data_IF_381220747461
#
_entry.id   IF_381220747461
#
_cell.length_a   1.000
_cell.length_b   1.000
_cell.length_c   1.000
_cell.angle_alpha   90.00
_cell.angle_beta   90.00
_cell.angle_gamma   90.00
#
_symmetry.space_group_name_H-M   'P 1'
#
loop_
_entity.id
_entity.type
_entity.pdbx_description
1 polymer ?
#
# COMPACT_ATOMS: atom_id res chain seq x y z
N UNK A 1 -12.43 4.72 5.29
CA UNK A 1 -11.65 3.79 4.09
C UNK A 1 -12.80 3.67 3.05
N UNK A 2 -12.79 4.43 2.28
CA UNK A 2 -13.94 4.91 1.13
C UNK A 2 -13.50 4.03 -0.02
N UNK A 3 -12.43 3.73 -0.21
CA UNK A 3 -11.45 2.55 -1.10
C UNK A 3 -12.90 1.12 -1.36
N UNK A 4 -12.20 0.66 -0.23
CA UNK A 4 -12.91 -0.57 -0.17
C UNK A 4 -14.25 -0.98 -0.27
N UNK A 5 -14.92 -0.26 0.31
CA UNK A 5 -17.02 -0.24 -0.43
C UNK A 5 -16.70 -0.69 -2.37
N UNK A 6 -16.05 0.41 -2.69
CA UNK A 6 -15.88 0.91 -3.70
C UNK A 6 -15.49 -0.57 -4.53
N UNK A 7 -14.51 -0.94 -4.45
CA UNK A 7 -13.86 -2.01 -4.84
C UNK A 7 -14.63 -3.06 -4.84
N UNK A 8 -15.43 -3.51 -3.62
CA UNK A 8 -16.22 -4.53 -3.43
C UNK A 8 -16.70 -4.69 -4.40
N UNK A 9 -18.19 -3.36 -4.13
CA UNK A 9 -19.00 -3.35 -4.62
C UNK A 9 -19.06 -3.83 -6.75
N UNK A 10 -18.09 -3.51 -7.21
CA UNK A 10 -17.26 -3.71 -8.43
C UNK A 10 -16.60 -4.77 -8.85
N UNK A 11 -16.62 -6.04 -8.25
CA UNK A 11 -15.28 -7.08 -8.58
C UNK A 11 -16.53 -8.20 -7.70
N UNK A 12 -16.92 -9.21 -8.57
CA UNK A 12 -17.51 -9.95 -8.22
C UNK A 12 -16.21 -11.48 -8.21
N UNK A 13 -16.89 -12.06 -6.90
CA UNK A 13 -15.93 -13.25 -7.12
C UNK A 13 -14.28 -13.18 -6.29
N UNK A 14 -14.18 -12.30 -5.18
CA UNK A 14 -12.75 -11.93 -4.68
C UNK A 14 -12.96 -11.77 -3.31
N UNK A 15 -11.68 -13.00 -2.80
CA UNK A 15 -11.24 -12.57 -1.58
C UNK A 15 -10.45 -10.98 -1.17
N UNK A 16 -10.61 -10.61 -0.11
CA UNK A 16 -9.82 -9.59 0.40
C UNK A 16 -9.21 -9.56 1.61
N UNK A 17 -8.05 -9.84 1.32
CA UNK A 17 -6.75 -9.46 3.02
C UNK A 17 -6.36 -8.79 2.98
N UNK A 18 -6.94 -8.47 4.57
CA UNK A 18 -6.23 -7.10 4.66
C UNK A 18 -4.41 -7.05 5.97
N UNK A 19 -3.88 -6.31 5.31
CA UNK A 19 -2.63 -5.94 6.25
C UNK A 19 -2.36 -4.58 6.43
N UNK A 20 -2.53 -4.38 8.02
CA UNK A 20 -2.81 -3.11 8.77
C UNK A 20 -2.29 -3.00 10.04
N UNK A 21 -1.60 -1.77 10.36
CA UNK A 21 -1.24 -2.08 12.33
C UNK A 21 -2.72 -1.28 12.85
N UNK A 22 -3.98 -1.33 12.48
CA UNK A 22 -4.92 -1.07 12.86
C UNK A 22 -5.34 -1.98 13.61
N UNK A 23 -5.75 -1.95 14.55
CA UNK A 23 -6.01 -3.25 16.01
C UNK A 23 -7.88 -3.41 15.37
N UNK A 24 -8.38 -2.45 14.16
CA UNK A 24 -9.98 -2.72 14.01
C UNK A 24 -9.72 -3.70 12.65
N UNK A 25 -10.80 -4.53 12.60
CA UNK A 25 -11.35 -6.00 11.65
C UNK A 25 -12.11 -4.85 10.31
N UNK A 26 -11.75 -4.54 9.36
CA UNK A 26 -12.67 -4.48 8.59
C UNK A 26 -13.78 -5.76 8.01
N UNK A 27 -15.11 -5.29 7.98
CA UNK A 27 -16.02 -6.32 8.17
C UNK A 27 -16.18 -6.74 6.83
N UNK A 28 -15.44 -6.03 5.60
CA UNK A 28 -15.24 -6.42 3.95
C UNK A 28 -14.43 -7.15 4.34
N UNK A 29 -12.63 -7.59 4.88
CA UNK A 29 -12.02 -8.50 4.75
C UNK A 29 -12.27 -9.82 5.17
N UNK A 30 -12.04 -10.72 4.35
CA UNK A 30 -12.36 -12.18 4.83
C UNK A 30 -10.79 -12.78 5.79
N UNK A 31 -9.91 -11.80 6.19
CA UNK A 31 -8.93 -11.85 6.55
C UNK A 31 -8.03 -10.98 7.43
N UNK A 32 -7.90 -10.35 8.55
CA UNK A 32 -7.36 -9.21 9.40
C UNK A 32 -5.84 -9.46 9.29
N UNK A 33 -4.62 -9.01 9.06
CA UNK A 33 -3.49 -9.64 9.81
C UNK A 33 -2.58 -8.13 10.31
N UNK A 34 -2.26 -8.35 11.72
CA UNK A 34 -2.05 -6.87 11.75
C UNK A 34 -0.68 -6.72 11.82
N UNK A 35 0.08 -6.10 11.36
CA UNK A 35 1.54 -5.58 11.34
C UNK A 35 2.07 -4.44 12.64
N UNK A 36 3.25 -4.31 12.38
CA UNK A 36 3.81 -3.68 13.42
C UNK A 36 3.52 -2.17 12.63
N UNK A 37 3.85 -0.89 13.40
CA UNK A 37 3.36 0.16 12.55
C UNK A 37 5.00 0.64 12.48
N UNK A 38 5.37 1.08 10.84
CA UNK A 38 6.25 1.58 10.15
C UNK A 38 7.24 2.42 11.01
N UNK A 39 6.46 3.51 12.03
CA UNK A 39 7.16 4.60 12.31
C UNK A 39 6.59 4.92 13.55
N UNK A 40 8.06 4.72 14.12
CA UNK A 40 8.53 5.84 15.59
C UNK A 40 8.27 7.26 15.25
N UNK A 41 7.68 8.00 16.05
CA UNK A 41 7.12 9.29 15.98
C UNK A 41 8.45 10.16 16.27
N UNK A 42 9.90 9.61 17.18
CA UNK A 42 9.98 10.27 17.60
C UNK A 42 11.65 10.34 17.82
N UNK A 43 12.04 9.18 16.74
CA UNK A 43 13.37 9.10 17.02
C UNK A 43 13.79 8.86 15.14
N UNK A 44 14.63 9.39 14.24
CA UNK A 44 14.95 9.63 13.28
C UNK A 44 16.38 8.15 12.85
N UNK A 45 17.29 7.90 14.47
CA UNK A 45 18.09 7.05 14.89
C UNK A 45 17.07 5.71 14.60
N UNK A 46 16.14 5.82 14.78
CA UNK A 46 15.41 4.46 15.33
C UNK A 46 15.14 3.86 13.82
N UNK A 47 15.33 4.48 12.67
CA UNK A 47 15.34 4.27 11.16
C UNK A 47 16.47 2.83 10.97
N UNK A 48 17.33 3.04 11.98
CA UNK A 48 18.52 1.99 11.35
C UNK A 48 18.40 1.21 12.34
N UNK A 49 17.71 1.30 13.52
CA UNK A 49 17.39 -0.22 14.48
C UNK A 49 15.73 -0.44 14.33
N UNK A 50 15.51 0.07 13.27
CA UNK A 50 14.12 -0.50 13.15
C UNK A 50 13.79 -1.80 12.29
N UNK A 51 13.34 -3.05 13.09
CA UNK A 51 13.40 -4.34 12.20
C UNK A 51 12.02 -4.32 11.93
N UNK A 52 10.84 -3.41 11.87
CA UNK A 52 9.68 -3.01 11.00
C UNK A 52 9.27 -3.21 9.87
N UNK A 53 10.24 -3.25 9.43
CA UNK A 53 10.12 -2.99 7.49
C UNK A 53 10.54 -4.45 7.54
N UNK A 54 11.50 -5.34 8.10
CA UNK A 54 11.64 -6.78 7.86
C UNK A 54 10.66 -7.69 7.92
N UNK A 55 10.05 -7.07 8.75
CA UNK A 55 8.82 -8.16 9.51
C UNK A 55 7.33 -7.90 8.76
N UNK A 56 7.39 -6.81 8.31
CA UNK A 56 6.43 -6.49 7.39
C UNK A 56 6.39 -7.26 5.77
N UNK A 57 7.37 -7.25 5.83
CA UNK A 57 8.66 -7.99 4.17
C UNK A 57 8.06 -9.43 4.36
N UNK A 58 8.58 -9.94 5.79
CA UNK A 58 8.16 -11.77 5.62
C UNK A 58 6.50 -12.30 6.20
N UNK A 59 5.93 -10.72 6.48
CA UNK A 59 4.64 -11.61 6.83
C UNK A 59 4.16 -11.22 5.74
N UNK A 60 4.34 -10.48 4.31
CA UNK A 60 3.48 -9.78 3.53
C UNK A 60 4.21 -11.17 2.76
N UNK A 61 5.06 -11.22 2.35
CA UNK A 61 6.05 -12.49 1.70
C UNK A 61 5.08 -14.11 1.82
N UNK A 62 4.99 -13.79 3.08
CA UNK A 62 4.62 -15.56 3.40
C UNK A 62 2.53 -14.84 2.78
N UNK A 63 2.32 -14.06 3.20
CA UNK A 63 0.72 -14.23 3.16
C UNK A 63 0.95 -14.58 1.64
N UNK A 64 1.83 -13.84 0.68
CA UNK A 64 1.42 -13.79 -0.91
C UNK A 64 1.71 -15.25 -1.62
N UNK A 65 2.58 -16.26 -1.03
CA UNK A 65 2.89 -17.27 -1.21
C UNK A 65 1.93 -18.35 -0.84
N UNK A 66 1.46 -18.10 0.71
CA UNK A 66 0.26 -18.91 0.77
C UNK A 66 -1.03 -19.07 0.20
N UNK A 67 -1.26 -18.07 -0.28
CA UNK A 67 -2.77 -17.48 -0.94
C UNK A 67 -2.97 -17.22 -1.65
N UNK A 68 -1.96 -16.94 -2.45
CA UNK A 68 -1.56 -16.66 -4.06
C UNK A 68 -2.29 -15.30 -4.29
N UNK A 69 -1.98 -14.37 -3.88
CA UNK A 69 -2.45 -13.29 -4.14
C UNK A 69 -2.22 -12.51 -5.55
N UNK A 70 -2.98 -12.10 -5.93
CA UNK A 70 -2.68 -11.48 -7.75
C UNK A 70 -2.61 -10.31 -7.45
N UNK A 71 -2.76 -9.59 -6.60
CA UNK A 71 -3.06 -7.98 -6.60
C UNK A 71 -2.68 -7.47 -5.61
N UNK A 72 -1.82 -6.87 -4.61
CA UNK A 72 -2.25 -5.87 -3.86
C UNK A 72 -2.52 -4.18 -4.20
N UNK A 73 -3.32 -3.78 -3.45
CA UNK A 73 -3.62 -2.36 -2.89
C UNK A 73 -3.30 -1.45 -1.95
N UNK A 74 -2.42 -0.52 -2.40
CA UNK A 74 -2.22 0.10 -1.01
C UNK A 74 -2.31 1.55 -1.36
N UNK A 75 -2.54 2.09 0.06
CA UNK A 75 -2.38 3.84 0.26
C UNK A 75 -1.88 4.04 1.18
N UNK A 76 -0.70 3.00 1.79
CA UNK A 76 0.10 3.53 3.14
C UNK A 76 1.88 4.05 2.79
N UNK A 77 2.21 4.80 3.44
CA UNK A 77 3.39 5.37 2.99
C UNK A 77 4.50 3.67 3.55
N UNK A 78 4.75 3.61 4.48
CA UNK A 78 6.13 3.08 5.13
C UNK A 78 6.05 0.99 4.75
N UNK A 79 4.81 1.02 5.17
CA UNK A 79 4.05 -0.64 5.16
C UNK A 79 4.38 -0.62 3.67
N UNK A 80 3.43 -0.15 2.58
CA UNK A 80 3.33 0.00 1.54
C UNK A 80 4.80 -0.39 0.43
N UNK A 81 6.11 0.33 0.99
CA UNK A 81 7.53 0.13 -0.03
C UNK A 81 7.73 -1.78 0.84
N UNK A 82 7.79 -1.85 1.61
CA UNK A 82 7.91 -3.46 1.96
C UNK A 82 7.49 -4.31 2.03
N UNK A 83 6.04 -4.18 1.51
CA UNK A 83 4.67 -5.11 1.13
C UNK A 83 5.25 -5.36 -0.62
N UNK A 84 5.70 -4.14 -1.45
CA UNK A 84 5.91 -4.23 -2.63
C UNK A 84 6.97 -4.57 -2.68
N UNK A 85 7.72 -4.52 -2.46
CA UNK A 85 9.06 -5.46 -2.30
C UNK A 85 8.92 -7.07 -2.10
N UNK A 86 8.07 -7.53 -1.41
CA UNK A 86 7.87 -8.76 -1.52
C UNK A 86 6.87 -9.41 -2.17
N UNK A 87 6.30 -8.43 -3.22
CA UNK A 87 5.26 -9.08 -4.12
C UNK A 87 6.00 -8.86 -5.37
N UNK A 88 6.90 -8.14 -4.95
CA UNK A 88 8.01 -8.10 -6.57
C UNK A 88 8.54 -9.39 -6.38
N UNK A 89 8.86 -10.24 -5.37
CA UNK A 89 9.70 -11.49 -5.11
C UNK A 89 8.84 -11.77 -5.94
N UNK A 90 7.70 -12.23 -5.44
CA UNK A 90 6.40 -13.34 -5.96
C UNK A 90 5.85 -12.93 -7.01
N UNK A 91 6.11 -12.35 -8.15
CA UNK A 91 5.62 -11.50 -9.06
C UNK A 91 3.84 -11.61 -8.98
N UNK A 92 3.43 -10.76 -7.73
CA UNK A 92 2.26 -10.06 -7.46
C UNK A 92 2.22 -8.88 -8.00
N UNK A 93 1.13 -8.64 -8.81
CA UNK A 93 0.72 -7.10 -9.17
C UNK A 93 0.12 -5.91 -8.03
N UNK A 94 0.63 -4.66 -8.05
CA UNK A 94 1.35 -3.74 -7.19
C UNK A 94 0.18 -2.34 -7.32
N UNK A 95 -0.64 -2.17 -6.75
CA UNK A 95 -1.19 -0.68 -7.22
C UNK A 95 -1.04 0.42 -6.37
N UNK A 96 -0.84 1.07 -6.65
CA UNK A 96 -0.83 2.56 -5.85
C UNK A 96 -1.22 3.77 -5.89
N UNK A 97 -1.98 3.70 -4.74
CA UNK A 97 -2.98 5.19 -4.90
C UNK A 97 -2.22 6.46 -3.43
N UNK A 98 -1.74 7.64 -4.25
CA UNK A 98 -1.29 8.33 -3.62
C UNK A 98 -2.30 8.88 -2.77
N UNK A 99 -2.25 9.52 -1.33
CA UNK A 99 -3.12 10.13 -0.60
C UNK A 99 -3.57 11.70 -1.21
N UNK A 100 -4.69 11.69 -1.34
CA UNK A 100 -5.76 12.56 -1.54
C UNK A 100 -5.01 14.17 -0.98
N UNK A 101 -4.52 14.08 0.22
CA UNK A 101 -3.40 15.24 0.77
C UNK A 101 -2.87 16.00 0.44
N UNK A 102 -1.88 15.14 -0.61
CA UNK A 102 -0.74 15.94 -1.36
C UNK A 102 -1.50 16.74 -3.05
N UNK A 103 -0.78 17.98 -2.80
CA UNK A 103 -1.42 18.58 -3.79
C UNK A 103 0.05 18.43 -5.07
N UNK A 104 1.21 19.78 -4.44
CA UNK A 104 2.19 20.04 -4.87
C UNK A 104 3.33 19.35 -4.40
N UNK A 105 3.77 18.24 -3.84
CA UNK A 105 4.73 17.92 -3.36
C UNK A 105 4.94 16.24 -3.21
N UNK A 106 6.08 16.15 -3.62
CA UNK A 106 6.37 14.29 -3.08
C UNK A 106 6.39 13.88 -2.35
N UNK A 107 5.86 12.54 -1.83
CA UNK A 107 6.24 11.92 -0.47
C UNK A 107 7.36 11.02 -0.71
N UNK A 108 8.11 10.77 -0.05
CA UNK A 108 9.60 10.14 -0.37
C UNK A 108 8.93 8.91 -0.75
N UNK A 109 7.83 7.60 0.35
CA UNK A 109 7.10 7.16 0.00
C UNK A 109 6.24 7.01 -1.63
N UNK A 110 5.92 8.17 -1.69
CA UNK A 110 5.19 8.33 -3.12
C UNK A 110 6.60 8.44 -4.53
N UNK A 111 7.10 8.71 -3.92
CA UNK A 111 8.31 9.06 -5.28
C UNK A 111 8.90 7.35 -5.19
N UNK A 112 9.53 6.39 -4.00
CA UNK A 112 10.10 5.09 -4.07
C UNK A 112 8.73 4.16 -5.25
N UNK A 113 7.58 4.77 -4.81
CA UNK A 113 6.01 3.44 -4.97
C UNK A 113 6.01 3.71 -6.45
N UNK A 114 6.31 5.47 -7.29
CA UNK A 114 5.90 5.60 -8.35
C UNK A 114 6.98 4.81 -9.25
N UNK A 115 7.87 3.93 -8.61
CA UNK A 115 8.89 3.48 -9.48
C UNK A 115 8.86 1.77 -9.12
N UNK A 116 7.93 1.45 -8.26
CA UNK A 116 7.76 0.16 -7.67
C UNK A 116 6.45 -0.52 -8.20
N UNK A 117 5.36 0.30 -8.23
CA UNK A 117 4.19 0.10 -8.18
C UNK A 117 3.61 -0.35 -9.93
N UNK A 118 3.00 -1.14 -10.44
CA UNK A 118 3.10 -1.79 -11.35
C UNK A 118 1.58 -0.96 -12.42
N UNK A 119 0.92 -0.06 -11.17
CA UNK A 119 0.01 1.50 -11.44
C UNK A 119 0.42 1.98 -10.40
N UNK A 120 0.10 3.41 -10.36
CA UNK A 120 0.29 4.23 -10.07
C UNK A 120 -0.97 5.39 -9.69
N UNK A 121 -2.11 5.45 -9.09
CA UNK A 121 -2.82 6.36 -8.91
C UNK A 121 -2.67 7.61 -8.07
N UNK A 122 -3.18 8.93 -8.96
CA UNK A 122 -3.14 9.90 -8.09
C UNK A 122 -4.55 10.80 -7.96
N UNK A 123 -5.12 11.06 -6.39
CA UNK A 123 -6.47 12.01 -6.04
C UNK A 123 -6.26 13.56 -7.11
N UNK A 124 -5.47 14.27 -6.92
CA UNK A 124 -4.94 15.38 -7.49
C UNK A 124 -4.84 15.84 -8.96
N UNK A 125 -5.31 16.42 -9.62
CA UNK A 125 -4.52 16.37 -11.41
C UNK A 125 -3.23 17.24 -11.58
N UNK A 126 -2.99 18.38 -9.99
CA UNK A 126 -1.72 18.93 -10.51
C UNK A 126 -0.60 18.12 -9.57
N UNK A 127 -0.55 16.51 -9.54
CA UNK A 127 0.40 16.09 -9.21
C UNK A 127 0.66 15.06 -10.47
N UNK A 128 -0.04 15.21 -11.67
CA UNK A 128 0.75 14.62 -12.95
C UNK A 128 2.52 15.71 -13.60
N UNK A 129 2.12 16.97 -13.22
CA UNK A 129 3.28 17.42 -13.34
C UNK A 129 4.58 16.37 -13.01
N UNK A 130 4.29 16.41 -11.55
CA UNK A 130 5.47 15.62 -10.73
C UNK A 130 5.32 14.16 -11.52
N UNK A 131 4.06 13.35 -11.35
CA UNK A 131 4.33 11.72 -11.55
C UNK A 131 3.10 11.85 -13.42
N UNK A 132 4.59 12.30 -14.40
CA UNK A 132 3.63 12.06 -15.54
C UNK A 132 2.97 10.83 -15.98
N UNK A 133 3.91 9.41 -15.43
CA UNK A 133 2.80 8.01 -15.76
C UNK A 133 2.05 7.96 -15.06
N UNK A 134 1.39 8.79 -13.89
CA UNK A 134 0.51 8.58 -13.23
C UNK A 134 -0.94 8.77 -13.48
N UNK A 135 -1.88 7.62 -13.50
CA UNK A 135 -3.31 7.59 -13.44
C UNK A 135 -4.09 8.35 -12.68
N UNK A 136 -4.82 9.73 -13.51
CA UNK A 136 -5.52 10.52 -12.48
C UNK A 136 -6.96 9.84 -12.30
N UNK A 137 -7.33 9.64 -11.07
CA UNK A 137 -8.77 8.84 -10.71
C UNK A 137 -9.15 9.79 -10.24
N UNK A 138 -9.35 10.78 -9.93
CA UNK A 138 -10.43 11.86 -9.31
C UNK A 138 -10.39 11.65 -7.82
N UNK A 139 -11.23 12.67 -7.02
CA UNK A 139 -11.02 12.10 -5.45
C UNK A 139 -11.73 11.11 -5.20
N UNK A 140 -11.54 10.12 -4.25
CA UNK A 140 -12.28 9.20 -3.77
C UNK A 140 -13.09 9.57 -2.44
#
# INVERSE_FOLDING_TARGET
NRLAPIILNNLEDFEAITLSDSTKYPHWSCRHNKTIEFRDKYSWLSLLKNIGPLIIFKQTYSILRKKNIKVIVTTGPGIAIAATLAAKLVGTKVIYIETWSRFTTYSLSGRIMYRLSNKFYIQNKSLLELYPKAIYSGRL
#
